data_IF_782773480151
#
_entry.id   IF_782773480151
#
_cell.length_a   1.000
_cell.length_b   1.000
_cell.length_c   1.000
_cell.angle_alpha   90.00
_cell.angle_beta   90.00
_cell.angle_gamma   90.00
#
_symmetry.space_group_name_H-M   'P 1'
#
loop_
_entity.id
_entity.type
_entity.pdbx_description
1 polymer ?
#
# COMPACT_ATOMS: atom_id res chain seq x y z
N UNK A 1 19.34 22.29 15.55
CA UNK A 1 18.47 23.50 15.63
C UNK A 1 19.34 24.71 16.02
N UNK A 2 20.36 25.01 15.19
CA UNK A 2 21.31 26.15 15.46
C UNK A 2 20.79 27.55 15.01
N UNK A 3 20.07 28.23 15.90
CA UNK A 3 19.59 29.59 15.65
C UNK A 3 19.72 30.41 16.93
N UNK A 4 20.18 29.76 18.00
CA UNK A 4 20.35 30.36 19.34
C UNK A 4 19.01 30.80 19.93
N UNK A 5 17.93 30.40 19.26
CA UNK A 5 16.57 30.60 19.74
C UNK A 5 16.47 30.16 21.19
N UNK A 6 15.79 30.96 22.00
CA UNK A 6 15.30 30.46 23.27
C UNK A 6 13.77 30.32 23.22
N UNK A 7 13.29 29.13 22.86
CA UNK A 7 11.88 28.77 23.04
C UNK A 7 10.94 29.38 22.02
N UNK A 8 10.26 28.53 21.27
CA UNK A 8 9.37 29.04 20.24
C UNK A 8 7.98 29.15 20.84
N UNK A 9 7.21 28.10 20.53
CA UNK A 9 5.81 28.02 20.89
C UNK A 9 5.56 27.47 22.31
N UNK A 10 5.61 26.12 22.43
CA UNK A 10 5.07 25.36 23.58
C UNK A 10 3.67 25.89 23.88
N UNK A 11 2.86 26.17 22.83
CA UNK A 11 1.61 26.85 23.16
C UNK A 11 0.64 25.79 23.68
N UNK A 12 1.01 25.20 24.84
CA UNK A 12 0.58 23.86 25.30
C UNK A 12 -0.55 23.22 24.45
N UNK A 13 -1.75 23.87 24.50
CA UNK A 13 -2.92 23.41 23.76
C UNK A 13 -2.55 23.23 22.32
N UNK A 14 -1.37 22.65 22.08
CA UNK A 14 -1.16 21.78 20.93
C UNK A 14 -0.67 20.50 21.57
N UNK A 15 0.15 20.71 22.58
CA UNK A 15 0.90 19.69 23.26
C UNK A 15 0.12 19.07 24.47
N UNK A 16 -0.93 19.74 24.95
CA UNK A 16 -1.85 19.18 25.96
C UNK A 16 -3.10 18.54 25.36
N UNK A 17 -3.11 18.43 24.04
CA UNK A 17 -4.13 17.70 23.26
C UNK A 17 -3.85 16.18 23.19
N UNK A 18 -4.87 15.35 22.88
CA UNK A 18 -4.61 13.93 22.62
C UNK A 18 -3.83 13.72 21.30
N UNK A 19 -2.52 13.83 21.39
CA UNK A 19 -1.68 14.03 20.24
C UNK A 19 -1.20 12.72 19.62
N UNK A 20 -0.69 12.78 18.40
CA UNK A 20 -0.59 11.59 17.56
C UNK A 20 0.20 11.86 16.29
N UNK A 21 1.18 11.01 15.97
CA UNK A 21 1.88 11.01 14.67
C UNK A 21 0.89 10.57 13.59
N UNK A 22 1.19 10.74 12.31
CA UNK A 22 0.15 10.73 11.30
C UNK A 22 -0.27 9.39 10.76
N UNK A 23 0.68 8.53 10.42
CA UNK A 23 0.38 7.32 9.64
C UNK A 23 0.71 7.63 8.19
N UNK A 24 1.66 6.89 7.63
CA UNK A 24 1.97 6.98 6.23
C UNK A 24 0.79 6.53 5.41
N UNK A 25 0.38 7.33 4.45
CA UNK A 25 -0.79 7.02 3.69
C UNK A 25 -0.61 5.71 2.90
N UNK A 26 0.63 5.42 2.54
CA UNK A 26 0.98 4.11 2.00
C UNK A 26 0.80 2.98 3.01
N UNK A 27 1.21 3.21 4.26
CA UNK A 27 0.97 2.26 5.36
C UNK A 27 -0.52 1.95 5.56
N UNK A 28 -1.33 3.00 5.57
CA UNK A 28 -2.78 2.92 5.62
C UNK A 28 -3.32 2.02 4.54
N UNK A 29 -2.82 2.18 3.31
CA UNK A 29 -3.30 1.41 2.15
C UNK A 29 -3.03 -0.07 2.27
N UNK A 30 -1.81 -0.39 2.66
CA UNK A 30 -1.34 -1.76 2.76
C UNK A 30 -2.05 -2.58 3.82
N UNK A 31 -2.64 -1.91 4.81
CA UNK A 31 -3.44 -2.57 5.85
C UNK A 31 -4.83 -2.85 5.33
N UNK A 32 -5.50 -1.83 4.81
CA UNK A 32 -6.80 -2.01 4.16
C UNK A 32 -6.74 -3.03 3.03
N UNK A 33 -5.53 -3.36 2.61
CA UNK A 33 -5.31 -4.33 1.54
C UNK A 33 -4.99 -5.69 2.14
N UNK A 34 -4.20 -5.74 3.21
CA UNK A 34 -3.84 -7.01 3.83
C UNK A 34 -5.07 -7.80 4.26
N UNK A 35 -6.04 -7.17 4.91
CA UNK A 35 -7.20 -7.89 5.44
C UNK A 35 -8.42 -7.87 4.51
N UNK A 36 -8.29 -7.11 3.43
CA UNK A 36 -9.26 -7.20 2.35
C UNK A 36 -8.87 -8.32 1.37
N UNK A 37 -7.58 -8.61 1.29
CA UNK A 37 -7.02 -9.63 0.42
C UNK A 37 -6.87 -10.96 1.14
N UNK A 38 -6.89 -10.95 2.47
CA UNK A 38 -6.92 -12.21 3.21
C UNK A 38 -8.37 -12.62 3.55
N UNK A 39 -9.32 -11.71 3.29
CA UNK A 39 -10.78 -12.00 3.27
C UNK A 39 -11.24 -12.46 1.88
N UNK A 40 -10.39 -12.26 0.88
CA UNK A 40 -10.54 -12.93 -0.41
C UNK A 40 -9.87 -14.30 -0.33
N UNK A 41 -8.78 -14.41 0.42
CA UNK A 41 -8.04 -15.66 0.57
C UNK A 41 -8.88 -16.82 1.11
N UNK A 42 -10.11 -16.50 1.53
CA UNK A 42 -11.12 -17.48 1.94
C UNK A 42 -11.74 -18.19 0.72
N UNK A 43 -12.43 -17.43 -0.12
CA UNK A 43 -13.01 -17.94 -1.38
C UNK A 43 -12.03 -18.07 -2.59
N UNK A 44 -10.90 -18.72 -2.33
CA UNK A 44 -10.02 -19.26 -3.35
C UNK A 44 -10.43 -20.75 -3.60
N UNK A 45 -10.82 -21.14 -4.86
CA UNK A 45 -11.12 -22.57 -5.03
C UNK A 45 -9.92 -23.44 -4.64
N UNK A 46 -8.76 -22.79 -4.53
CA UNK A 46 -7.51 -23.35 -4.04
C UNK A 46 -6.39 -22.27 -4.16
N UNK A 47 -6.56 -21.37 -5.12
CA UNK A 47 -5.47 -20.75 -5.90
C UNK A 47 -4.88 -19.36 -5.50
N UNK A 48 -5.14 -18.92 -4.27
CA UNK A 48 -4.39 -17.81 -3.67
C UNK A 48 -4.03 -18.17 -2.22
N UNK A 49 -3.03 -19.07 -2.02
CA UNK A 49 -2.77 -19.71 -0.71
C UNK A 49 -2.25 -18.83 0.44
N UNK A 50 -1.58 -17.71 0.12
CA UNK A 50 -0.90 -16.86 1.12
C UNK A 50 -0.79 -15.38 0.74
N UNK A 51 -1.02 -14.53 1.74
CA UNK A 51 -0.61 -13.12 1.79
C UNK A 51 0.22 -12.98 3.07
N UNK A 52 1.37 -12.31 2.99
CA UNK A 52 2.12 -11.95 4.20
C UNK A 52 2.59 -10.48 4.07
N UNK A 53 2.58 -9.75 5.19
CA UNK A 53 3.02 -8.33 5.28
C UNK A 53 4.07 -8.10 6.39
N UNK A 54 5.33 -7.90 6.00
CA UNK A 54 6.56 -7.72 6.86
C UNK A 54 6.68 -6.44 7.62
N UNK A 55 7.33 -5.53 6.90
CA UNK A 55 7.62 -4.20 7.31
C UNK A 55 7.46 -3.36 6.07
N UNK A 56 6.21 -3.07 5.76
CA UNK A 56 5.89 -2.37 4.53
C UNK A 56 6.29 -3.08 3.25
N UNK A 57 6.46 -4.40 3.33
CA UNK A 57 6.59 -5.25 2.15
C UNK A 57 5.48 -6.27 2.23
N UNK A 58 4.71 -6.39 1.16
CA UNK A 58 3.67 -7.40 1.06
C UNK A 58 3.87 -8.43 -0.07
N UNK A 59 3.77 -9.70 0.29
CA UNK A 59 3.89 -10.77 -0.68
C UNK A 59 2.52 -11.38 -0.90
N UNK A 60 2.18 -11.67 -2.14
CA UNK A 60 0.92 -12.33 -2.44
C UNK A 60 1.12 -13.52 -3.40
N UNK A 61 1.10 -14.75 -2.85
CA UNK A 61 1.10 -16.01 -3.63
C UNK A 61 -0.17 -16.27 -4.42
N UNK A 62 0.00 -16.40 -5.71
CA UNK A 62 -1.09 -16.67 -6.60
C UNK A 62 -0.48 -17.59 -7.67
N UNK A 63 -0.49 -18.94 -7.42
CA UNK A 63 0.22 -19.98 -8.18
C UNK A 63 -0.13 -19.99 -9.65
N UNK A 64 -1.38 -19.69 -9.98
CA UNK A 64 -1.77 -19.41 -11.37
C UNK A 64 -0.79 -18.50 -12.15
N UNK A 65 -0.31 -17.41 -11.52
CA UNK A 65 0.56 -16.40 -12.18
C UNK A 65 2.01 -16.29 -11.70
N UNK A 66 2.27 -16.67 -10.46
CA UNK A 66 3.54 -16.38 -9.84
C UNK A 66 3.25 -15.41 -8.72
N UNK A 67 4.30 -14.94 -8.04
CA UNK A 67 4.12 -14.19 -6.77
C UNK A 67 4.31 -12.66 -6.84
N UNK A 68 3.28 -11.94 -6.40
CA UNK A 68 3.26 -10.47 -6.32
C UNK A 68 4.10 -9.96 -5.17
N UNK A 69 4.81 -8.86 -5.41
CA UNK A 69 5.46 -8.12 -4.36
C UNK A 69 4.95 -6.66 -4.33
N UNK A 70 4.54 -6.18 -3.15
CA UNK A 70 4.02 -4.79 -2.97
C UNK A 70 4.76 -4.04 -1.83
N UNK A 71 5.31 -2.86 -2.14
CA UNK A 71 6.37 -2.20 -1.38
C UNK A 71 6.07 -0.77 -1.02
N UNK A 72 6.53 -0.36 0.17
CA UNK A 72 6.73 1.03 0.56
C UNK A 72 8.05 1.50 -0.05
N UNK A 73 8.03 2.58 -0.82
CA UNK A 73 9.24 3.08 -1.49
C UNK A 73 9.57 4.57 -1.27
N UNK A 74 10.88 4.92 -1.17
CA UNK A 74 11.21 6.34 -1.22
C UNK A 74 10.69 6.99 -2.51
N UNK A 75 10.08 8.19 -2.40
CA UNK A 75 9.51 8.95 -3.51
C UNK A 75 10.47 9.22 -4.67
N UNK A 76 10.12 10.16 -5.54
CA UNK A 76 10.25 10.06 -7.02
C UNK A 76 9.01 9.52 -7.59
N UNK A 77 8.18 9.06 -6.61
CA UNK A 77 6.79 8.54 -6.58
C UNK A 77 6.81 7.30 -5.64
N UNK A 78 5.79 7.10 -4.80
CA UNK A 78 5.79 6.04 -3.71
C UNK A 78 4.84 4.79 -3.92
N UNK A 79 4.79 3.79 -2.98
CA UNK A 79 4.14 2.46 -3.24
C UNK A 79 4.55 1.73 -4.57
N UNK A 80 5.16 0.55 -4.45
CA UNK A 80 5.69 -0.16 -5.61
C UNK A 80 4.97 -1.47 -5.89
N UNK A 81 4.61 -1.72 -7.14
CA UNK A 81 3.92 -2.98 -7.53
C UNK A 81 4.81 -3.75 -8.47
N UNK A 82 5.13 -4.98 -8.09
CA UNK A 82 5.76 -5.97 -8.96
C UNK A 82 4.74 -7.10 -9.23
N UNK A 83 4.10 -7.05 -10.40
CA UNK A 83 3.13 -8.04 -10.82
C UNK A 83 3.71 -9.10 -11.80
N UNK A 84 3.52 -10.41 -11.47
CA UNK A 84 3.93 -11.56 -12.32
C UNK A 84 3.25 -11.55 -13.67
N UNK A 85 2.10 -10.88 -13.74
CA UNK A 85 1.31 -10.66 -14.95
C UNK A 85 1.51 -9.29 -15.64
N UNK A 86 1.25 -8.18 -14.96
CA UNK A 86 1.23 -6.87 -15.64
C UNK A 86 2.52 -6.12 -15.58
N UNK A 87 3.51 -6.66 -14.90
CA UNK A 87 4.80 -5.98 -14.76
C UNK A 87 4.94 -5.05 -13.56
N UNK A 88 5.99 -4.22 -13.56
CA UNK A 88 6.32 -3.28 -12.50
C UNK A 88 5.54 -1.98 -12.61
N UNK A 89 5.12 -1.40 -11.49
CA UNK A 89 4.55 -0.04 -11.54
C UNK A 89 4.75 0.78 -10.26
N UNK A 90 4.71 2.11 -10.32
CA UNK A 90 4.66 2.90 -9.08
C UNK A 90 3.60 3.98 -9.01
N UNK A 91 3.17 4.30 -7.79
CA UNK A 91 1.92 4.98 -7.55
C UNK A 91 1.99 6.13 -6.53
N UNK A 92 1.38 7.28 -6.86
CA UNK A 92 1.23 8.33 -5.85
C UNK A 92 -0.22 8.75 -5.70
N UNK A 93 -0.56 9.31 -4.54
CA UNK A 93 -1.90 9.91 -4.36
C UNK A 93 -2.21 10.99 -5.42
N UNK A 94 -3.43 10.99 -5.96
CA UNK A 94 -3.88 12.15 -6.74
C UNK A 94 -4.96 12.81 -5.98
N UNK A 95 -6.11 12.16 -5.95
CA UNK A 95 -7.19 12.71 -5.16
C UNK A 95 -7.68 11.66 -4.24
N UNK A 96 -6.85 11.29 -3.27
CA UNK A 96 -7.22 10.31 -2.29
C UNK A 96 -7.07 8.89 -2.78
N UNK A 97 -6.89 8.67 -4.08
CA UNK A 97 -6.57 7.31 -4.53
C UNK A 97 -5.20 7.17 -5.23
N UNK A 98 -4.67 5.95 -5.21
CA UNK A 98 -3.31 5.61 -5.62
C UNK A 98 -3.23 5.27 -7.09
N UNK A 99 -2.42 6.05 -7.78
CA UNK A 99 -2.46 6.22 -9.21
C UNK A 99 -1.08 6.06 -9.79
N UNK A 100 -1.01 5.35 -10.90
CA UNK A 100 0.21 5.11 -11.64
C UNK A 100 0.87 6.37 -12.23
N UNK A 101 2.16 6.53 -11.95
CA UNK A 101 2.97 7.56 -12.60
C UNK A 101 3.03 7.35 -14.11
N UNK A 102 3.14 6.10 -14.54
CA UNK A 102 3.13 5.76 -15.96
C UNK A 102 1.94 6.32 -16.78
N UNK A 103 0.70 6.01 -16.41
CA UNK A 103 -0.51 6.39 -17.16
C UNK A 103 -1.66 6.83 -16.27
N UNK A 104 -1.48 6.73 -14.96
CA UNK A 104 -2.49 7.28 -14.07
C UNK A 104 -3.65 6.38 -13.76
N UNK A 105 -3.50 5.09 -14.03
CA UNK A 105 -4.53 4.12 -13.67
C UNK A 105 -4.37 3.74 -12.21
N UNK A 106 -5.50 3.50 -11.54
CA UNK A 106 -5.53 3.00 -10.16
C UNK A 106 -4.90 1.58 -10.01
N UNK A 107 -4.03 1.41 -9.01
CA UNK A 107 -3.57 0.08 -8.64
C UNK A 107 -4.70 -0.67 -7.96
N UNK A 108 -5.51 0.04 -7.17
CA UNK A 108 -6.76 -0.52 -6.62
C UNK A 108 -7.54 -1.29 -7.73
N UNK A 109 -7.66 -0.69 -8.92
CA UNK A 109 -8.26 -1.36 -10.09
C UNK A 109 -7.40 -2.48 -10.69
N UNK A 110 -6.07 -2.34 -10.67
CA UNK A 110 -5.16 -3.34 -11.25
C UNK A 110 -5.18 -4.63 -10.43
N UNK A 111 -5.28 -4.50 -9.11
CA UNK A 111 -5.38 -5.67 -8.24
C UNK A 111 -6.71 -6.39 -8.45
N UNK A 112 -7.81 -5.67 -8.29
CA UNK A 112 -9.15 -6.12 -8.69
C UNK A 112 -9.12 -6.97 -9.95
N UNK A 113 -8.76 -6.37 -11.08
CA UNK A 113 -8.67 -7.09 -12.36
C UNK A 113 -7.93 -8.43 -12.24
N UNK A 114 -6.71 -8.37 -11.72
CA UNK A 114 -5.83 -9.52 -11.64
C UNK A 114 -6.20 -10.58 -10.59
N UNK A 115 -6.76 -10.14 -9.46
CA UNK A 115 -7.27 -11.05 -8.43
C UNK A 115 -8.50 -11.82 -8.89
N UNK A 116 -9.48 -11.10 -9.42
CA UNK A 116 -10.66 -11.75 -9.99
C UNK A 116 -10.44 -12.40 -11.38
N UNK A 117 -9.44 -11.96 -12.15
CA UNK A 117 -8.98 -12.76 -13.32
C UNK A 117 -8.59 -14.19 -12.87
N UNK A 118 -8.31 -14.35 -11.57
CA UNK A 118 -7.88 -15.62 -10.98
C UNK A 118 -9.01 -16.48 -10.39
N UNK A 119 -9.99 -15.85 -9.74
CA UNK A 119 -11.19 -16.55 -9.20
C UNK A 119 -11.86 -17.39 -10.28
N UNK A 120 -11.74 -16.93 -11.52
CA UNK A 120 -12.32 -17.59 -12.68
C UNK A 120 -11.78 -19.01 -12.87
N UNK A 121 -10.47 -19.09 -13.06
CA UNK A 121 -9.79 -20.36 -13.34
C UNK A 121 -9.34 -21.06 -12.05
#
# INVERSE_FOLDING_TARGET
VESSTDGQVVPQEVLNLPLEKAHEEADDYLDHLLDSLEELSEAHPDCIPDVELSHGVMTLEIPAFGTYVINKQPPNKQIWLASPLSGPNRFDLLNGEWVSLRNGTKLTDILTEEVEKAISKSQ
#
